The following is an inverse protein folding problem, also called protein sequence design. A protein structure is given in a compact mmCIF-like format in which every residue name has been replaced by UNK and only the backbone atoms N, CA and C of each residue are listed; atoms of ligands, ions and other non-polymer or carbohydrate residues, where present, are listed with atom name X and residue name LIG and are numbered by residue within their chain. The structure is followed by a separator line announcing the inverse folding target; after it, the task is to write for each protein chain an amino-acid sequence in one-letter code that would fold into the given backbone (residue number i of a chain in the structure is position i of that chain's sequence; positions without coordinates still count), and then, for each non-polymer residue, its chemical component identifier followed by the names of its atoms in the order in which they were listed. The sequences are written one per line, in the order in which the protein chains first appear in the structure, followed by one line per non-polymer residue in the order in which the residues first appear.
data_IF_252552628497
#
_entry.id   IF_252552628497
#
_cell.length_a   1.000
_cell.length_b   1.000
_cell.length_c   1.000
_cell.angle_alpha   90.00
_cell.angle_beta   90.00
_cell.angle_gamma   90.00
#
_symmetry.space_group_name_H-M   'P 1'
#
loop_
_entity.id
_entity.type
_entity.pdbx_description
1 polymer ?
#
# COMPACT_ATOMS: atom_id res chain seq x y z
N UNK A 1 -13.74 22.97 -15.16
CA UNK A 1 -15.06 21.66 -15.12
C UNK A 1 -14.05 20.80 -16.38
N UNK A 2 -13.72 19.49 -15.42
CA UNK A 2 -13.29 18.23 -16.69
C UNK A 2 -14.11 17.19 -15.30
N UNK A 3 -15.39 16.41 -16.29
CA UNK A 3 -16.13 15.23 -15.17
C UNK A 3 -15.15 14.06 -15.77
N UNK A 4 -15.66 13.29 -14.80
CA UNK A 4 -14.09 12.44 -14.37
C UNK A 4 -14.27 11.27 -16.10
N UNK A 5 -13.18 11.01 -16.63
CA UNK A 5 -13.20 10.00 -17.87
C UNK A 5 -13.67 8.82 -16.72
N UNK A 6 -13.99 8.20 -17.48
CA UNK A 6 -14.35 6.79 -17.82
C UNK A 6 -13.07 5.97 -17.55
N UNK A 7 -13.51 4.99 -16.54
CA UNK A 7 -11.87 4.28 -16.08
C UNK A 7 -11.88 3.18 -17.62
N UNK A 8 -11.04 3.62 -18.80
CA UNK A 8 -10.54 2.94 -19.53
C UNK A 8 -9.37 1.76 -19.07
N UNK A 9 -9.89 0.66 -19.41
CA UNK A 9 -8.72 -0.49 -19.02
C UNK A 9 -7.60 -0.20 -20.22
N UNK A 10 -6.59 0.22 -19.49
CA UNK A 10 -5.42 0.66 -20.98
C UNK A 10 -4.10 -0.41 -20.66
N UNK A 11 -4.12 -1.58 -21.78
CA UNK A 11 -3.54 -2.57 -21.78
C UNK A 11 -1.97 -2.27 -21.53
N UNK A 12 -1.24 -2.80 -21.09
CA UNK A 12 0.32 -2.23 -20.72
C UNK A 12 1.35 -3.30 -21.31
N UNK A 13 2.47 -3.02 -21.99
CA UNK A 13 3.11 -4.25 -22.67
C UNK A 13 4.18 -5.26 -21.25
N UNK A 14 4.30 -6.04 -22.03
CA UNK A 14 4.73 -6.89 -20.96
C UNK A 14 6.32 -6.60 -20.37
N UNK A 15 7.35 -5.40 -21.19
CA UNK A 15 8.03 -4.25 -20.50
C UNK A 15 7.68 -3.73 -19.57
N UNK A 16 6.61 -2.85 -20.12
CA UNK A 16 6.50 -1.79 -18.86
C UNK A 16 5.72 -2.65 -17.61
N UNK A 17 5.46 -4.03 -17.48
CA UNK A 17 4.56 -4.60 -16.44
C UNK A 17 6.08 -5.24 -15.84
N UNK A 18 7.22 -5.76 -16.26
CA UNK A 18 8.48 -5.91 -15.81
C UNK A 18 9.67 -4.99 -15.07
N UNK A 19 9.36 -3.73 -15.73
CA UNK A 19 9.76 -2.94 -14.90
C UNK A 19 9.51 -1.97 -13.70
N UNK A 20 8.22 -2.46 -13.02
CA UNK A 20 7.92 -2.33 -11.40
C UNK A 20 8.32 -3.81 -10.60
N UNK A 21 8.81 -3.41 -9.78
CA UNK A 21 9.41 -4.16 -8.61
C UNK A 21 8.66 -4.45 -7.23
N UNK A 22 8.09 -5.34 -7.72
CA UNK A 22 7.53 -5.92 -6.78
C UNK A 22 7.93 -7.06 -5.30
N UNK A 23 7.71 -6.63 -3.85
CA UNK A 23 8.36 -7.42 -3.10
C UNK A 23 7.30 -7.61 -2.09
N UNK A 24 7.49 -8.98 -1.70
CA UNK A 24 6.51 -9.47 -0.17
C UNK A 24 7.80 -9.10 0.63
N UNK A 25 7.07 -8.49 2.02
CA UNK A 25 7.46 -8.04 2.99
C UNK A 25 7.09 -8.34 3.85
N UNK A 26 7.80 -8.33 5.29
CA UNK A 26 7.64 -8.64 6.72
C UNK A 26 6.64 -7.19 7.47
N UNK A 27 5.72 -7.16 7.63
CA UNK A 27 5.12 -6.23 8.16
C UNK A 27 5.20 -6.16 9.66
N UNK A 28 6.60 -5.43 10.55
CA UNK A 28 6.04 -5.18 11.99
C UNK A 28 5.76 -4.53 13.06
N UNK A 29 4.93 -3.62 12.44
CA UNK A 29 4.27 -2.53 13.26
C UNK A 29 3.11 -1.85 12.07
N UNK A 30 2.14 -1.97 12.75
CA UNK A 30 1.15 -1.29 12.36
C UNK A 30 0.46 -0.36 13.19
N UNK A 31 -0.01 0.99 13.08
CA UNK A 31 -0.60 1.42 14.03
C UNK A 31 -1.46 2.67 13.29
N UNK A 32 -2.70 2.56 14.31
CA UNK A 32 -4.07 3.74 13.93
C UNK A 32 -3.24 4.64 13.88
N UNK A 33 -3.37 6.08 12.38
CA UNK A 33 -3.15 6.99 12.09
C UNK A 33 -4.22 7.70 11.83
N UNK A 34 -4.89 8.11 12.82
CA UNK A 34 -6.19 9.20 12.45
C UNK A 34 -5.80 10.74 11.95
N UNK A 35 -5.56 11.18 11.19
CA UNK A 35 -5.68 12.16 10.50
C UNK A 35 -6.94 12.94 9.74
N UNK A 36 -7.03 13.80 9.76
CA UNK A 36 -8.42 14.66 9.51
C UNK A 36 -8.74 13.91 7.80
N UNK A 37 -10.07 13.45 8.12
CA UNK A 37 -10.17 12.48 6.96
C UNK A 37 -10.24 11.23 7.01
N UNK A 38 -9.95 10.23 6.23
CA UNK A 38 -10.69 8.77 6.96
C UNK A 38 -9.30 7.74 7.47
N UNK A 39 -9.46 7.13 8.23
CA UNK A 39 -8.67 6.50 9.15
C UNK A 39 -7.51 5.51 8.21
N UNK A 40 -6.34 5.42 8.28
CA UNK A 40 -5.42 4.72 7.72
C UNK A 40 -4.61 3.87 8.60
N UNK A 41 -4.14 2.97 8.65
CA UNK A 41 -2.83 2.16 9.39
C UNK A 41 -1.34 3.09 8.44
N UNK A 42 -0.58 3.64 9.72
CA UNK A 42 0.83 3.64 9.63
C UNK A 42 1.55 2.38 9.45
N UNK A 43 1.96 2.09 8.74
CA UNK A 43 2.85 0.44 8.22
C UNK A 43 4.29 0.59 8.49
N UNK A 44 4.83 -0.12 9.10
CA UNK A 44 6.48 -0.25 9.28
C UNK A 44 6.67 -2.02 8.41
N UNK A 45 7.56 -2.02 7.55
CA UNK A 45 7.80 -3.03 7.17
C UNK A 45 9.32 -3.04 6.63
N UNK A 46 10.10 -4.66 6.71
CA UNK A 46 11.07 -4.83 6.90
C UNK A 46 10.70 -5.43 5.28
N UNK A 47 11.83 -4.82 4.38
CA UNK A 47 12.16 -5.82 3.28
C UNK A 47 13.68 -6.31 3.32
N UNK A 48 14.23 -6.85 4.23
CA UNK A 48 15.47 -7.72 4.09
C UNK A 48 16.35 -6.95 4.50
N UNK A 49 17.97 -7.39 4.36
CA UNK A 49 18.85 -6.15 4.74
C UNK A 49 19.40 -5.28 3.39
N UNK A 50 18.98 -5.48 1.84
CA UNK A 50 19.31 -4.96 0.69
C UNK A 50 18.47 -3.57 1.27
N UNK A 51 17.44 -3.44 1.68
CA UNK A 51 16.44 -2.34 1.70
C UNK A 51 16.25 -1.59 3.30
N UNK A 52 15.95 -2.88 4.00
CA UNK A 52 15.78 -2.39 5.28
C UNK A 52 14.35 -1.81 5.78
N UNK A 53 14.43 -1.08 6.39
CA UNK A 53 13.15 -1.14 7.13
C UNK A 53 12.56 0.53 5.93
N UNK A 54 11.10 0.46 5.77
CA UNK A 54 9.90 0.87 4.99
C UNK A 54 9.02 1.21 5.59
N UNK A 55 8.56 2.70 5.39
CA UNK A 55 7.21 3.09 6.14
C UNK A 55 6.12 3.49 4.78
N UNK A 56 5.18 2.87 5.10
CA UNK A 56 3.77 3.22 4.11
C UNK A 56 2.24 3.50 4.62
N UNK A 57 1.64 3.83 3.95
CA UNK A 57 0.04 4.44 4.65
C UNK A 57 -0.93 3.30 3.42
N UNK A 58 -1.67 2.87 4.81
CA UNK A 58 -3.00 1.73 3.87
C UNK A 58 -4.23 2.21 4.30
N UNK A 59 -5.60 2.71 3.62
CA UNK A 59 -6.84 2.84 4.08
C UNK A 59 -7.53 1.70 4.29
N UNK A 60 -7.34 0.49 4.51
CA UNK A 60 -7.65 -0.61 5.09
C UNK A 60 -8.32 -0.46 6.82
N UNK A 61 -8.69 0.18 6.95
CA UNK A 61 -9.25 0.12 8.40
C UNK A 61 -10.41 -0.32 8.46
N UNK A 62 -11.41 -1.15 7.91
CA UNK A 62 -12.73 -1.76 7.76
C UNK A 62 -12.73 -3.00 7.95
N UNK A 63 -11.05 -3.84 7.65
CA UNK A 63 -11.47 -5.19 7.93
C UNK A 63 -10.53 -5.48 9.68
N UNK A 64 -11.43 -5.93 10.09
CA UNK A 64 -11.55 -6.60 11.53
C UNK A 64 -10.40 -6.46 12.52
N UNK A 65 -10.02 -5.78 13.60
CA UNK A 65 -8.82 -5.56 14.52
C UNK A 65 -8.41 -7.08 14.45
N UNK A 66 -6.39 -6.61 13.80
CA UNK A 66 -6.02 -6.90 13.22
C UNK A 66 -5.28 -7.95 14.58
N UNK A 67 -5.66 -8.70 15.12
CA UNK A 67 -5.03 -9.48 16.68
C UNK A 67 -5.22 -10.83 16.11
N UNK A 68 -5.21 -11.05 14.82
CA UNK A 68 -4.54 -12.62 14.63
C UNK A 68 -4.01 -13.05 13.24
N UNK A 69 -2.77 -12.77 13.03
CA UNK A 69 -2.31 -12.95 11.83
C UNK A 69 -0.71 -13.12 12.64
#
# INVERSE_FOLDING_TARGET
MRFGSENEVQIISRVDFTSVEMRVVRMVCAAIFLVAGKPAYLLHSDFGREIGMKQSHAQNTHLSQWEEL
#
